data_IF_530678814179
#
_entry.id   IF_530678814179
#
_cell.length_a   1.000
_cell.length_b   1.000
_cell.length_c   1.000
_cell.angle_alpha   90.00
_cell.angle_beta   90.00
_cell.angle_gamma   90.00
#
_symmetry.space_group_name_H-M   'P 1'
#
loop_
_entity.id
_entity.type
_entity.pdbx_description
1 polymer ?
#
# COMPACT_ATOMS: atom_id res chain seq x y z
N UNK A 1 4.65 -29.85 -24.52
CA UNK A 1 4.99 -28.70 -23.15
C UNK A 1 5.94 -27.43 -23.58
N UNK A 2 7.21 -28.01 -24.51
CA UNK A 2 7.91 -26.48 -25.42
C UNK A 2 7.18 -25.68 -26.19
N UNK A 3 5.92 -26.32 -26.98
CA UNK A 3 5.25 -24.94 -27.72
C UNK A 3 4.32 -24.30 -27.23
N UNK A 4 3.80 -24.48 -25.89
CA UNK A 4 2.59 -23.97 -25.31
C UNK A 4 3.39 -22.96 -24.43
N UNK A 5 4.73 -23.21 -23.94
CA UNK A 5 5.61 -22.62 -23.41
C UNK A 5 6.58 -21.39 -24.41
N UNK A 6 6.83 -21.39 -25.19
CA UNK A 6 7.32 -20.51 -26.48
C UNK A 6 5.92 -19.43 -26.80
N UNK A 7 4.89 -19.75 -27.09
CA UNK A 7 4.29 -19.10 -27.15
C UNK A 7 3.16 -18.68 -26.30
N UNK A 8 3.43 -18.71 -24.67
CA UNK A 8 3.49 -18.25 -23.92
C UNK A 8 4.44 -16.96 -23.37
N UNK A 9 5.67 -17.50 -23.59
CA UNK A 9 6.37 -16.25 -23.33
C UNK A 9 6.33 -14.93 -24.89
N UNK A 10 6.24 -15.43 -26.13
CA UNK A 10 5.57 -14.69 -27.51
C UNK A 10 4.56 -13.52 -27.09
N UNK A 11 3.75 -14.00 -26.02
CA UNK A 11 2.50 -13.13 -25.53
C UNK A 11 2.92 -12.42 -24.69
N UNK A 12 3.61 -12.63 -24.02
CA UNK A 12 3.96 -12.01 -22.42
C UNK A 12 5.09 -11.15 -23.38
N UNK A 13 5.38 -11.46 -24.27
CA UNK A 13 6.64 -10.21 -24.72
C UNK A 13 5.56 -9.14 -25.56
N UNK A 14 4.68 -9.92 -25.89
CA UNK A 14 4.14 -8.83 -26.99
C UNK A 14 2.83 -7.87 -25.88
N UNK A 15 2.50 -8.43 -24.95
CA UNK A 15 2.24 -7.55 -23.88
C UNK A 15 3.06 -6.48 -23.02
N UNK A 16 4.29 -6.88 -22.61
CA UNK A 16 5.28 -6.30 -22.05
C UNK A 16 5.25 -4.79 -23.31
N UNK A 17 5.42 -5.01 -24.57
CA UNK A 17 5.88 -3.70 -25.30
C UNK A 17 4.61 -2.48 -25.26
N UNK A 18 3.05 -3.32 -25.09
CA UNK A 18 2.28 -2.46 -24.75
C UNK A 18 2.22 -1.77 -23.62
N UNK A 19 2.52 -2.65 -22.47
CA UNK A 19 2.25 -1.91 -21.21
C UNK A 19 3.46 -0.90 -20.54
N UNK A 20 4.57 -1.40 -21.41
CA UNK A 20 6.34 -0.25 -21.30
C UNK A 20 5.34 1.28 -22.35
N UNK A 21 4.65 0.81 -23.02
CA UNK A 21 4.37 2.56 -23.00
C UNK A 21 3.01 3.32 -22.38
N UNK A 22 2.53 3.16 -21.21
CA UNK A 22 1.96 3.05 -20.73
C UNK A 22 2.07 4.36 -19.79
N UNK A 23 1.61 5.49 -19.28
CA UNK A 23 2.17 6.12 -18.47
C UNK A 23 2.13 5.38 -17.20
N UNK A 24 2.98 5.69 -16.55
CA UNK A 24 3.12 5.46 -15.03
C UNK A 24 1.86 5.22 -14.36
N UNK A 25 0.91 6.35 -13.93
CA UNK A 25 -0.07 6.09 -13.62
C UNK A 25 -1.65 4.76 -14.08
N UNK A 26 -1.19 4.85 -15.00
CA UNK A 26 -2.08 3.67 -15.96
C UNK A 26 -1.68 2.42 -15.27
N UNK A 27 -0.58 1.92 -15.00
CA UNK A 27 -0.18 0.82 -14.91
C UNK A 27 -1.01 0.36 -13.78
N UNK A 28 -1.43 0.67 -12.55
CA UNK A 28 -2.07 0.32 -11.26
C UNK A 28 -3.87 0.05 -11.77
N UNK A 29 -4.36 1.21 -12.26
CA UNK A 29 -5.57 0.75 -13.10
C UNK A 29 -5.80 -0.23 -14.16
N UNK A 30 -4.74 -0.33 -14.87
CA UNK A 30 -4.77 -1.50 -15.84
C UNK A 30 -4.60 -2.75 -15.20
N UNK A 31 -3.67 -3.22 -13.51
CA UNK A 31 -3.83 -4.30 -13.16
C UNK A 31 -5.19 -4.22 -12.29
N UNK A 32 -6.12 -3.45 -11.96
CA UNK A 32 -7.29 -3.83 -11.40
C UNK A 32 -8.29 -4.32 -12.24
N UNK A 33 -8.14 -4.23 -13.41
CA UNK A 33 -8.84 -4.47 -14.22
C UNK A 33 -8.83 -6.06 -14.41
N UNK A 34 -7.29 -6.88 -13.82
CA UNK A 34 -7.19 -7.94 -14.32
C UNK A 34 -8.02 -8.51 -12.38
N UNK A 35 -8.55 -7.84 -11.67
CA UNK A 35 -8.30 -8.37 -10.18
C UNK A 35 -9.61 -9.21 -10.05
N UNK A 36 -10.34 -9.06 -11.03
CA UNK A 36 -11.84 -10.32 -10.95
C UNK A 36 -11.83 -11.25 -12.03
N UNK A 37 -10.78 -11.68 -12.88
CA UNK A 37 -9.89 -12.33 -13.29
C UNK A 37 -8.66 -13.63 -12.18
N UNK A 38 -8.51 -12.83 -11.67
CA UNK A 38 -7.47 -13.47 -10.22
C UNK A 38 -8.29 -13.78 -9.56
N UNK A 39 -9.62 -13.27 -9.08
CA UNK A 39 -10.26 -13.42 -7.71
C UNK A 39 -10.80 -14.96 -8.48
N UNK A 40 -11.09 -15.56 -9.71
CA UNK A 40 -11.77 -16.51 -9.72
C UNK A 40 -10.42 -17.63 -10.26
N UNK A 41 -9.65 -17.75 -9.87
CA UNK A 41 -7.95 -18.53 -9.72
C UNK A 41 -8.74 -19.10 -8.87
N UNK A 42 -8.41 -20.95 -8.96
CA UNK A 42 -8.21 -21.59 -7.79
C UNK A 42 -6.66 -21.52 -7.12
N UNK A 43 -7.32 -21.50 -5.63
CA UNK A 43 -6.06 -21.61 -4.49
C UNK A 43 -4.53 -21.62 -4.87
N UNK A 44 -4.27 -22.84 -5.45
CA UNK A 44 -2.98 -23.24 -6.13
C UNK A 44 -2.64 -22.11 -6.85
N UNK A 45 -3.90 -21.95 -7.89
CA UNK A 45 -3.13 -20.99 -9.20
C UNK A 45 -2.79 -19.39 -8.92
N UNK A 46 -3.66 -19.20 -7.64
CA UNK A 46 -3.03 -17.57 -6.75
C UNK A 46 -2.42 -18.02 -6.35
N UNK A 47 -1.70 -19.04 -5.57
CA UNK A 47 -0.46 -19.28 -4.81
C UNK A 47 0.46 -18.95 -5.56
N UNK A 48 0.56 -20.09 -7.23
CA UNK A 48 1.62 -19.86 -8.10
C UNK A 48 1.83 -18.55 -8.66
N UNK A 49 0.69 -17.87 -8.77
CA UNK A 49 1.11 -16.52 -9.26
C UNK A 49 1.61 -15.27 -8.45
N UNK A 50 1.13 -15.52 -7.07
CA UNK A 50 1.77 -14.62 -5.91
C UNK A 50 3.21 -14.70 -6.04
N UNK A 51 3.60 -16.14 -5.56
CA UNK A 51 5.25 -16.80 -5.88
C UNK A 51 5.85 -16.41 -6.71
N UNK A 52 5.52 -15.83 -8.34
CA UNK A 52 5.96 -15.93 -9.24
C UNK A 52 5.89 -14.13 -9.43
N UNK A 53 5.21 -13.44 -9.33
CA UNK A 53 5.07 -11.82 -8.88
C UNK A 53 5.95 -11.58 -7.94
N UNK A 54 5.98 -12.05 -6.65
CA UNK A 54 7.37 -11.86 -5.49
C UNK A 54 8.61 -12.33 -5.83
N UNK A 55 8.58 -13.20 -6.81
CA UNK A 55 10.25 -13.48 -7.04
C UNK A 55 10.44 -12.34 -8.55
N UNK A 56 9.73 -11.76 -8.92
CA UNK A 56 10.05 -10.55 -10.17
C UNK A 56 10.31 -9.07 -9.57
N UNK A 57 9.69 -9.13 -8.41
CA UNK A 57 9.77 -8.06 -7.43
C UNK A 57 10.88 -7.95 -6.85
N UNK A 58 11.87 -8.96 -6.15
CA UNK A 58 12.82 -8.99 -5.29
C UNK A 58 14.20 -9.39 -6.16
N UNK A 59 13.60 -9.73 -7.35
CA UNK A 59 14.89 -9.80 -8.17
C UNK A 59 15.95 -8.89 -8.34
N UNK A 60 15.71 -7.63 -8.00
CA UNK A 60 16.40 -6.63 -8.30
C UNK A 60 17.20 -5.98 -6.58
N UNK A 61 16.83 -6.46 -6.05
CA UNK A 61 16.98 -6.55 -4.56
C UNK A 61 16.61 -4.87 -4.27
N UNK A 62 15.53 -4.13 -5.27
CA UNK A 62 15.07 -2.65 -4.68
C UNK A 62 13.76 -2.34 -5.21
N UNK A 63 13.23 -2.96 -4.27
CA UNK A 63 11.72 -2.93 -4.08
C UNK A 63 10.81 -1.27 -4.10
N UNK A 64 10.68 -0.86 -5.40
CA UNK A 64 9.82 0.31 -5.62
C UNK A 64 8.55 0.66 -4.70
N UNK A 65 7.64 1.51 -5.13
CA UNK A 65 6.21 1.94 -4.48
C UNK A 65 5.52 1.13 -5.11
N UNK A 66 5.71 1.48 -6.51
CA UNK A 66 4.59 0.48 -7.56
C UNK A 66 4.78 -1.21 -6.88
N UNK A 67 6.16 -1.49 -7.38
CA UNK A 67 6.00 -2.91 -6.88
C UNK A 67 5.64 -3.49 -5.48
N UNK A 68 5.61 -2.56 -4.25
CA UNK A 68 4.99 -3.02 -3.19
C UNK A 68 3.61 -3.35 -3.10
N UNK A 69 2.79 -1.93 -3.68
CA UNK A 69 1.49 -2.05 -3.76
C UNK A 69 0.99 -3.05 -4.35
N UNK A 70 1.34 -3.37 -5.78
CA UNK A 70 1.52 -5.09 -6.27
C UNK A 70 1.39 -6.42 -5.94
N UNK A 71 2.35 -6.44 -4.99
CA UNK A 71 2.55 -7.42 -4.01
C UNK A 71 1.20 -7.54 -2.91
N UNK A 72 1.19 -6.47 -2.34
CA UNK A 72 0.14 -6.24 -1.42
C UNK A 72 -1.08 -6.38 -1.72
N UNK A 73 -1.97 -5.91 -2.96
CA UNK A 73 -3.14 -5.89 -3.50
C UNK A 73 -3.05 -7.46 -3.85
N UNK A 74 -2.47 -8.17 -4.20
CA UNK A 74 -2.15 -9.31 -4.70
C UNK A 74 -2.40 -10.04 -3.82
N UNK A 75 -1.56 -10.02 -2.26
CA UNK A 75 -1.72 -10.68 -1.60
C UNK A 75 -3.26 -10.57 -0.74
N UNK A 76 -3.78 -9.62 -0.31
CA UNK A 76 -5.09 -9.35 0.16
C UNK A 76 -6.57 -9.49 -1.15
N UNK A 77 -6.30 -9.62 -1.89
CA UNK A 77 -7.19 -10.75 -3.05
C UNK A 77 -7.27 -11.84 -2.50
N UNK A 78 -5.54 -12.53 -2.41
CA UNK A 78 -5.97 -14.02 -1.52
C UNK A 78 -6.96 -14.27 -0.07
N UNK A 79 -6.23 -13.27 0.73
CA UNK A 79 -6.80 -13.18 2.26
C UNK A 79 -8.63 -13.22 1.84
N UNK A 80 -8.81 -12.30 0.73
CA UNK A 80 -10.53 -12.47 0.65
C UNK A 80 -11.02 -13.33 0.27
N UNK A 81 -10.43 -14.01 -1.02
CA UNK A 81 -10.75 -15.30 -0.95
C UNK A 81 -10.70 -16.66 -0.18
N UNK A 82 -10.07 -16.64 0.47
CA UNK A 82 -10.30 -17.69 1.66
C UNK A 82 -10.76 -17.34 3.12
N UNK A 83 -10.78 -16.39 3.29
CA UNK A 83 -11.98 -15.56 4.76
C UNK A 83 -12.47 -14.31 4.57
N UNK A 84 -13.11 -14.40 4.03
CA UNK A 84 -13.52 -12.95 3.56
C UNK A 84 -14.55 -12.29 5.18
N UNK A 85 -13.93 -12.96 6.33
CA UNK A 85 -14.62 -12.30 7.39
C UNK A 85 -13.88 -12.66 8.67
N UNK A 86 -12.20 -12.31 8.22
CA UNK A 86 -11.27 -12.37 9.63
C UNK A 86 -11.60 -11.28 10.75
N UNK A 87 -11.97 -12.02 11.86
CA UNK A 87 -11.76 -11.00 12.70
C UNK A 87 -10.58 -10.76 13.15
N UNK A 88 -10.36 -9.79 13.31
CA UNK A 88 -8.30 -9.36 13.89
C UNK A 88 -8.99 -9.23 15.32
N UNK A 89 -8.08 -9.81 15.86
CA UNK A 89 -8.13 -9.68 17.66
C UNK A 89 -7.38 -8.75 17.52
N UNK A 90 -8.59 -7.76 18.02
CA UNK A 90 -7.80 -6.56 19.03
C UNK A 90 -7.47 -6.86 20.19
N UNK A 91 -6.22 -5.80 20.47
CA UNK A 91 -5.39 -5.97 21.68
C UNK A 91 -6.07 -4.91 22.53
N UNK A 92 -6.00 -5.69 23.49
CA UNK A 92 -6.81 -4.80 25.14
C UNK A 92 -6.07 -3.53 25.34
N UNK A 93 -6.46 -2.21 25.02
CA UNK A 93 -5.95 -0.93 25.56
C UNK A 93 -4.45 -0.70 25.45
N UNK A 94 -3.65 -0.50 24.37
CA UNK A 94 -2.32 -0.02 24.36
C UNK A 94 -2.78 1.65 23.80
N UNK A 95 -1.50 1.80 24.31
CA UNK A 95 -1.81 3.50 24.59
C UNK A 95 -0.56 3.87 23.11
N UNK A 96 -1.39 4.68 22.29
CA UNK A 96 -0.53 5.20 21.21
C UNK A 96 1.09 5.43 21.02
N UNK A 97 1.29 6.32 22.04
CA UNK A 97 2.56 6.20 22.14
C UNK A 97 3.80 5.67 22.08
N UNK A 98 3.26 3.82 22.58
CA UNK A 98 4.08 2.67 22.15
C UNK A 98 4.14 2.69 20.90
N UNK A 99 3.32 2.83 19.74
CA UNK A 99 3.88 2.57 18.53
C UNK A 99 4.21 3.99 17.96
N UNK A 100 5.36 4.64 18.23
CA UNK A 100 5.70 5.81 17.83
C UNK A 100 6.96 5.90 16.56
N UNK A 101 7.52 4.83 16.73
CA UNK A 101 8.61 3.57 15.94
C UNK A 101 7.76 3.41 14.70
N UNK A 102 6.28 2.62 14.80
CA UNK A 102 5.35 2.06 13.54
C UNK A 102 4.73 3.30 13.01
N UNK A 103 4.61 4.15 14.04
CA UNK A 103 3.71 5.37 12.98
C UNK A 103 5.05 5.97 12.27
N UNK A 104 5.89 6.50 12.75
CA UNK A 104 7.01 7.30 12.35
C UNK A 104 7.56 6.03 11.17
N UNK A 105 7.71 5.03 11.11
CA UNK A 105 8.13 3.90 9.44
C UNK A 105 6.50 4.40 8.84
N UNK A 106 5.81 4.19 8.62
CA UNK A 106 4.70 4.19 8.31
C UNK A 106 4.27 5.55 7.21
N UNK A 107 4.62 6.52 8.09
CA UNK A 107 4.51 8.21 7.81
C UNK A 107 5.37 8.36 6.73
N UNK A 108 7.08 8.24 7.37
CA UNK A 108 8.09 8.45 6.19
C UNK A 108 8.03 7.94 4.90
N UNK A 109 7.49 6.45 5.15
CA UNK A 109 7.17 5.85 3.73
C UNK A 109 6.24 6.50 3.23
N UNK A 110 5.07 6.68 3.37
CA UNK A 110 4.30 7.49 2.64
C UNK A 110 4.55 8.82 1.98
N UNK A 111 5.37 9.36 3.25
CA UNK A 111 5.67 10.70 2.44
C UNK A 111 6.65 11.35 1.69
N UNK A 112 7.73 10.33 1.52
CA UNK A 112 8.78 10.12 1.18
C UNK A 112 8.53 9.77 -0.73
N UNK A 113 7.24 8.52 -0.58
CA UNK A 113 7.17 8.21 -2.00
C UNK A 113 5.61 8.82 -2.43
N UNK A 114 5.05 9.79 -1.81
CA UNK A 114 4.33 10.70 -2.29
C UNK A 114 5.20 12.30 -2.86
N UNK A 115 5.46 12.58 -2.18
CA UNK A 115 6.11 14.11 -2.37
C UNK A 115 7.48 13.89 -3.30
N UNK A 116 7.39 15.06 -3.94
CA UNK A 116 8.65 15.11 -5.17
C UNK A 116 9.74 15.52 -4.24
N UNK A 117 10.03 16.26 -3.22
CA UNK A 117 11.09 16.72 -2.85
C UNK A 117 11.08 16.51 -1.55
N UNK A 118 12.40 16.19 -1.25
CA UNK A 118 12.45 15.76 0.60
C UNK A 118 11.91 16.92 1.50
N UNK A 119 11.82 18.44 1.12
CA UNK A 119 11.12 19.31 1.95
C UNK A 119 10.02 19.00 2.23
N UNK A 120 9.03 18.90 0.63
CA UNK A 120 7.38 18.27 0.92
C UNK A 120 7.55 17.34 1.76
N UNK A 121 7.70 16.48 1.39
CA UNK A 121 8.21 14.80 2.44
C UNK A 121 7.79 15.25 3.94
N UNK A 122 9.07 15.73 4.32
CA UNK A 122 9.14 16.70 5.88
C UNK A 122 8.04 17.66 6.06
N UNK A 123 7.51 18.45 5.67
CA UNK A 123 6.22 19.04 5.94
C UNK A 123 5.14 17.87 6.04
N UNK A 124 4.64 17.47 4.74
CA UNK A 124 3.99 16.31 5.17
C UNK A 124 3.59 15.54 6.56
N UNK A 125 4.96 14.81 6.17
CA UNK A 125 5.27 13.83 7.51
C UNK A 125 4.86 14.50 8.83
N UNK A 126 5.33 15.96 9.14
CA UNK A 126 4.96 16.52 10.10
C UNK A 126 3.67 16.89 10.32
N UNK A 127 2.92 17.19 9.35
CA UNK A 127 1.19 17.81 9.38
C UNK A 127 0.92 16.41 10.14
N UNK A 128 0.80 15.39 9.24
CA UNK A 128 0.57 13.89 9.20
C UNK A 128 0.46 13.68 10.71
N UNK A 129 1.70 13.37 11.42
CA UNK A 129 2.21 13.64 13.07
C UNK A 129 1.52 14.25 13.66
N UNK A 130 1.64 15.48 13.49
CA UNK A 130 0.59 16.67 14.58
C UNK A 130 -0.66 16.81 14.37
N UNK A 131 -1.44 16.10 13.43
CA UNK A 131 -2.57 15.73 13.34
C UNK A 131 -2.86 14.88 13.83
N UNK A 132 -2.26 13.71 14.11
CA UNK A 132 -2.41 12.04 15.05
C UNK A 132 -2.25 12.92 16.28
N UNK A 133 -1.26 13.14 16.86
CA UNK A 133 -1.31 14.00 18.14
C UNK A 133 -0.26 14.76 18.18
N UNK A 134 -0.40 16.23 18.74
CA UNK A 134 0.46 17.27 18.63
C UNK A 134 1.12 17.20 19.98
N UNK A 135 0.54 16.57 20.99
CA UNK A 135 1.62 16.53 22.29
C UNK A 135 2.72 16.04 22.11
N UNK A 136 2.92 14.65 21.48
CA UNK A 136 3.95 13.51 20.66
C UNK A 136 5.39 14.33 20.53
N UNK A 137 6.13 13.96 21.09
CA UNK A 137 7.86 14.47 20.26
C UNK A 137 7.66 12.76 19.43
N UNK A 138 7.98 13.61 17.90
CA UNK A 138 8.04 12.29 16.87
C UNK A 138 9.41 12.03 16.37
N UNK A 139 10.15 11.33 16.02
CA UNK A 139 10.88 11.06 15.57
C UNK A 139 11.25 12.09 13.85
N UNK A 140 12.44 11.94 13.71
CA UNK A 140 12.38 12.76 12.52
C UNK A 140 12.62 11.79 11.17
N UNK A 141 12.09 12.47 10.26
CA UNK A 141 11.25 11.48 8.94
C UNK A 141 12.83 10.63 8.92
N UNK A 142 12.75 9.54 8.59
CA UNK A 142 13.35 8.62 8.28
C UNK A 142 13.47 7.23 7.21
N UNK A 143 13.53 6.62 6.61
CA UNK A 143 13.33 5.99 5.80
C UNK A 143 14.41 4.52 5.54
N UNK A 144 14.21 3.60 5.68
CA UNK A 144 15.49 2.65 5.71
C UNK A 144 15.65 2.06 4.24
N UNK A 145 16.88 1.58 4.23
CA UNK A 145 17.06 0.62 3.23
C UNK A 145 16.21 -0.49 2.79
N UNK A 146 15.52 -1.24 3.98
CA UNK A 146 14.64 -2.47 4.21
C UNK A 146 13.33 -1.47 4.29
N UNK A 147 13.00 -0.29 3.79
CA UNK A 147 12.05 -0.14 3.87
C UNK A 147 10.33 -0.66 3.89
N UNK A 148 10.36 -1.73 2.86
CA UNK A 148 9.57 -2.53 2.84
C UNK A 148 9.00 -3.46 4.11
N UNK A 149 10.25 -4.42 3.70
CA UNK A 149 9.88 -5.24 5.45
C UNK A 149 9.87 -4.18 6.92
N UNK A 150 10.03 -3.28 6.69
CA UNK A 150 9.95 -2.43 8.04
C UNK A 150 8.63 -1.83 7.96
N UNK A 151 8.33 -1.29 6.77
CA UNK A 151 6.52 -1.07 6.52
C UNK A 151 5.62 -2.28 6.97
N UNK A 152 5.64 -3.34 6.40
CA UNK A 152 5.05 -4.57 6.84
C UNK A 152 5.63 -4.48 8.58
N UNK A 153 6.24 -4.84 9.17
CA UNK A 153 5.90 -5.27 10.10
C UNK A 153 5.72 -3.92 11.47
N UNK A 154 5.46 -2.95 10.70
CA UNK A 154 5.19 -1.81 11.19
C UNK A 154 3.30 -1.71 10.83
N UNK A 155 2.39 -2.11 9.95
CA UNK A 155 1.61 -2.38 9.30
C UNK A 155 1.00 -3.31 10.48
N UNK A 156 1.48 -4.48 10.76
CA UNK A 156 0.87 -5.69 11.29
C UNK A 156 0.71 -4.88 12.67
N UNK A 157 2.17 -4.63 13.23
CA UNK A 157 1.62 -3.90 14.69
C UNK A 157 0.81 -3.30 14.96
N UNK A 158 0.47 -2.02 13.79
CA UNK A 158 -0.82 -0.98 14.02
C UNK A 158 -1.80 -1.64 13.41
N UNK A 159 -2.44 -2.72 13.20
CA UNK A 159 -3.52 -3.64 12.65
C UNK A 159 -3.87 -4.38 14.03
N UNK A 160 -3.17 -4.40 15.04
CA UNK A 160 -4.04 -5.00 16.34
C UNK A 160 -4.55 -3.27 16.86
N UNK A 161 -4.13 -2.32 17.07
CA UNK A 161 -4.99 -1.25 17.55
C UNK A 161 -6.44 -0.97 17.64
N UNK A 162 -7.04 -0.75 18.20
CA UNK A 162 -8.53 -0.16 18.18
C UNK A 162 -9.27 0.08 17.09
N UNK A 163 -10.25 -0.32 16.31
CA UNK A 163 -10.94 0.14 14.82
C UNK A 163 -11.17 1.69 15.38
N UNK A 164 -11.37 2.55 16.26
CA UNK A 164 -11.26 4.27 16.23
C UNK A 164 -9.84 4.47 16.12
N UNK A 165 -9.24 3.81 16.39
CA UNK A 165 -7.39 4.59 16.88
C UNK A 165 -7.03 3.88 15.40
N UNK A 166 -7.73 3.32 14.48
CA UNK A 166 -7.05 3.10 13.14
C UNK A 166 -7.42 3.91 12.15
N UNK A 167 -8.44 4.18 12.42
CA UNK A 167 -9.55 5.28 11.52
C UNK A 167 -8.79 6.54 11.69
N UNK A 168 -8.35 7.05 13.20
CA UNK A 168 -7.39 8.24 13.84
C UNK A 168 -6.04 8.18 12.69
N UNK A 169 -5.21 7.35 12.84
CA UNK A 169 -4.23 6.63 11.99
C UNK A 169 -4.21 6.84 10.56
N UNK A 170 -5.54 6.56 10.10
CA UNK A 170 -5.31 6.93 8.27
C UNK A 170 -6.41 7.95 8.61
N UNK A 171 -6.81 9.00 9.08
CA UNK A 171 -7.32 9.96 8.93
C UNK A 171 -6.19 10.81 8.78
N UNK A 172 -5.12 10.54 9.60
CA UNK A 172 -3.16 11.40 10.11
C UNK A 172 -2.62 10.89 8.26
N UNK A 173 -2.74 9.69 8.23
CA UNK A 173 -2.23 9.47 6.80
C UNK A 173 -3.06 10.26 5.56
N UNK A 174 -3.98 10.17 5.53
CA UNK A 174 -4.71 11.44 4.42
C UNK A 174 -4.03 12.83 4.37
N UNK A 175 -4.13 13.07 5.94
CA UNK A 175 -3.17 14.34 6.17
C UNK A 175 -1.92 14.90 5.30
N UNK A 176 -1.19 13.41 5.85
CA UNK A 176 0.23 13.40 5.00
C UNK A 176 0.08 13.17 3.48
N UNK A 177 -0.60 12.52 2.97
CA UNK A 177 -0.59 12.13 1.11
C UNK A 177 -1.44 13.45 0.72
N UNK A 178 -2.33 14.47 1.28
CA UNK A 178 -2.98 15.47 0.96
C UNK A 178 -2.00 16.57 1.03
N UNK A 179 -1.03 16.69 1.24
CA UNK A 179 -0.40 18.21 1.97
C UNK A 179 0.02 19.02 0.63
N UNK A 180 0.12 18.76 -0.34
CA UNK A 180 0.47 19.42 -1.74
C UNK A 180 -0.98 19.07 -2.12
N UNK A 181 -1.07 20.34 -3.16
CA UNK A 181 -2.67 20.53 -4.20
C UNK A 181 -2.71 19.52 -5.43
N UNK A 182 -1.86 18.54 -5.85
CA UNK A 182 -1.84 17.55 -6.54
C UNK A 182 -1.36 16.53 -5.76
N UNK A 183 -2.08 15.91 -5.46
CA UNK A 183 -2.50 14.53 -4.84
C UNK A 183 -2.42 13.45 -5.90
N UNK A 184 -1.17 13.20 -5.98
CA UNK A 184 -1.12 11.66 -6.95
C UNK A 184 -1.99 10.48 -7.26
N UNK A 185 -2.20 9.80 -8.12
CA UNK A 185 -2.69 8.15 -8.22
C UNK A 185 -1.84 7.66 -7.03
N UNK A 186 -0.42 7.60 -7.25
CA UNK A 186 0.32 6.49 -6.28
C UNK A 186 0.30 6.91 -5.08
N UNK A 187 0.05 7.95 -4.46
CA UNK A 187 -0.10 8.02 -3.10
C UNK A 187 -1.83 7.74 -2.76
N UNK A 188 -2.61 7.74 -3.11
CA UNK A 188 -4.02 7.36 -2.78
C UNK A 188 -4.29 6.20 -2.74
N UNK A 189 -3.41 5.40 -3.57
CA UNK A 189 -3.53 3.93 -3.98
C UNK A 189 -2.59 3.25 -2.62
N UNK A 190 -1.24 4.23 -2.18
CA UNK A 190 -0.45 3.73 -1.18
C UNK A 190 -1.40 3.78 0.10
N UNK A 191 -2.27 4.81 0.69
CA UNK A 191 -3.26 4.83 1.32
C UNK A 191 -4.09 4.11 1.14
N UNK A 192 -5.28 3.28 -0.09
CA UNK A 192 -5.52 2.12 -0.07
C UNK A 192 -4.72 1.23 0.39
N UNK A 193 -3.85 0.62 0.43
CA UNK A 193 -3.54 -0.30 0.81
C UNK A 193 -2.85 -0.38 1.74
N UNK A 194 -2.50 0.69 2.60
CA UNK A 194 -2.30 0.68 3.87
C UNK A 194 -3.63 0.71 4.66
N UNK A 195 -4.61 1.29 4.30
CA UNK A 195 -5.88 1.40 4.84
C UNK A 195 -6.22 -0.45 4.81
N UNK A 196 -6.33 -0.78 3.67
CA UNK A 196 -6.89 -2.39 3.67
C UNK A 196 -6.08 -3.57 4.53
N UNK A 197 -4.65 -3.16 4.42
CA UNK A 197 -3.55 -3.84 5.46
C UNK A 197 -4.02 -3.79 6.94
N UNK A 198 -4.39 -2.17 7.87
CA UNK A 198 -5.14 -2.23 8.92
C UNK A 198 -6.71 -2.29 8.76
N UNK A 199 -7.19 -3.71 8.04
CA UNK A 199 -8.66 -3.34 7.89
C UNK A 199 -9.23 -2.31 8.45
N UNK A 200 -8.95 -0.94 7.96
CA UNK A 200 -10.00 0.09 7.88
C UNK A 200 -10.56 0.17 6.68
N UNK A 201 -12.29 0.45 6.62
CA UNK A 201 -12.66 0.47 5.31
C UNK A 201 -12.57 1.97 4.99
N UNK A 202 -12.03 1.88 3.64
CA UNK A 202 -11.87 3.03 2.67
C UNK A 202 -13.44 3.63 1.74
N UNK A 203 -13.64 4.67 1.88
CA UNK A 203 -14.51 4.23 0.99
C UNK A 203 -14.21 4.30 -0.66
N UNK A 204 -15.25 3.99 -1.63
CA UNK A 204 -14.43 3.82 -3.29
C UNK A 204 -13.98 5.25 -3.78
N UNK A 205 -13.18 4.88 -4.72
CA UNK A 205 -12.27 6.39 -5.26
C UNK A 205 -13.55 7.71 -5.26
N UNK A 206 -14.41 7.23 -6.08
CA UNK A 206 -15.50 8.39 -6.73
C UNK A 206 -16.41 9.21 -5.47
N UNK A 207 -16.18 8.81 -4.55
CA UNK A 207 -15.86 9.22 -3.10
C UNK A 207 -15.11 10.51 -2.34
N UNK A 208 -13.92 10.36 -2.79
CA UNK A 208 -12.72 11.35 -2.40
C UNK A 208 -12.99 12.44 -2.92
N UNK A 209 -13.52 12.67 -4.32
CA UNK A 209 -13.25 13.85 -4.91
C UNK A 209 -14.80 14.67 -4.91
N UNK A 210 -15.16 14.54 -4.05
CA UNK A 210 -16.61 15.43 -3.73
C UNK A 210 -16.06 16.30 -2.86
N UNK A 211 -16.26 17.86 -3.17
CA UNK A 211 -15.96 18.69 -2.24
C UNK A 211 -16.52 18.79 -0.90
N UNK A 212 -16.12 18.94 0.15
CA UNK A 212 -16.86 19.15 1.33
C UNK A 212 -17.52 20.31 1.36
N UNK A 213 -18.97 20.23 1.05
CA UNK A 213 -19.40 21.56 1.48
C UNK A 213 -20.17 21.64 3.02
#
# INVERSE_FOLDING_TARGET
EQQGSEFAVERANHHWQQIGRLETDLRLPLLELAFPAIRKLTWQQQTALYGLVDALITFDDAINSFEYLLSRLLMQIMQESQHPRRRVKTARFVKLYKYQYELGVVFSVLANFGHESKHAAEQAYTAGLRYLSPQYDWPALHVSKNWSGAMDDALQRLDALRPLVKEVVIDSLKVTAGHDEDSNVVEQELLRVIAGLMHVPMPPEHLLNLPTD
#
